data_IF_610852980561
#
_entry.id   IF_610852980561
#
_cell.length_a   1.000
_cell.length_b   1.000
_cell.length_c   1.000
_cell.angle_alpha   90.00
_cell.angle_beta   90.00
_cell.angle_gamma   90.00
#
_symmetry.space_group_name_H-M   'P 1'
#
loop_
_entity.id
_entity.type
_entity.pdbx_description
1 polymer ?
#
# COMPACT_ATOMS: atom_id res chain seq x y z
N UNK A 1 -19.05 -8.27 2.90
CA UNK A 1 -18.95 -7.94 1.11
C UNK A 1 -17.22 -8.20 1.69
N UNK A 2 -16.78 -8.46 0.43
CA UNK A 2 -15.38 -9.75 0.74
C UNK A 2 -14.21 -8.88 -0.18
N UNK A 3 -12.99 -8.35 1.32
CA UNK A 3 -12.35 -6.67 1.24
C UNK A 3 -11.32 -7.58 0.34
N UNK A 4 -10.65 -7.16 -0.23
CA UNK A 4 -9.54 -7.16 -0.82
C UNK A 4 -8.12 -7.14 -0.45
N UNK A 5 -8.07 -8.05 0.92
CA UNK A 5 -7.07 -7.82 2.73
C UNK A 5 -5.86 -7.49 1.89
N UNK A 6 -5.36 -7.93 0.69
CA UNK A 6 -3.79 -8.18 0.67
C UNK A 6 -3.43 -8.26 -0.68
N UNK A 7 -2.36 -7.65 -1.35
CA UNK A 7 -1.64 -7.25 -2.48
C UNK A 7 -0.21 -7.33 -2.24
N UNK A 8 0.38 -9.05 -1.96
CA UNK A 8 1.67 -9.25 -1.49
C UNK A 8 2.97 -9.32 -3.23
N UNK A 9 3.73 -8.56 -3.45
CA UNK A 9 4.60 -8.32 -3.95
C UNK A 9 6.18 -8.78 -3.34
N UNK A 10 6.61 -10.06 -4.36
CA UNK A 10 7.67 -10.92 -3.14
C UNK A 10 8.64 -10.88 -4.70
N UNK A 11 10.38 -10.12 -4.74
CA UNK A 11 10.50 -9.89 -5.88
C UNK A 11 12.23 -11.18 -5.55
N UNK A 12 11.84 -12.17 -4.94
CA UNK A 12 12.90 -13.32 -4.37
C UNK A 12 12.80 -14.12 -5.02
N UNK A 13 13.82 -14.46 -6.33
CA UNK A 13 14.16 -15.70 -7.08
C UNK A 13 14.69 -16.86 -6.42
N UNK A 14 14.94 -17.01 -5.12
CA UNK A 14 15.16 -18.36 -4.45
C UNK A 14 14.10 -18.67 -3.43
N UNK A 15 12.45 -17.79 -3.25
CA UNK A 15 11.56 -18.57 -2.32
C UNK A 15 10.55 -19.50 -3.15
N UNK A 16 10.65 -19.97 -4.09
CA UNK A 16 9.55 -20.38 -4.48
C UNK A 16 8.97 -19.17 -5.05
N UNK A 17 8.31 -19.44 -6.61
CA UNK A 17 8.22 -18.16 -7.52
C UNK A 17 6.81 -17.66 -7.42
N UNK A 18 6.77 -16.18 -7.31
CA UNK A 18 5.78 -15.39 -7.08
C UNK A 18 4.61 -15.97 -8.15
N UNK A 19 3.47 -16.41 -7.19
CA UNK A 19 2.01 -16.87 -8.36
C UNK A 19 1.44 -15.79 -8.90
N UNK A 20 2.08 -15.10 -10.07
CA UNK A 20 2.13 -14.27 -11.06
C UNK A 20 0.16 -13.41 -11.30
N UNK A 21 -0.28 -14.98 -11.18
CA UNK A 21 -1.66 -14.95 -11.24
C UNK A 21 -2.68 -14.53 -10.07
N UNK A 22 -2.18 -14.90 -9.04
CA UNK A 22 -2.44 -14.43 -7.52
C UNK A 22 -2.34 -12.89 -7.37
N UNK A 23 -0.76 -12.45 -8.11
CA UNK A 23 -0.62 -11.77 -7.38
C UNK A 23 -1.29 -10.13 -8.52
N UNK A 24 -1.78 -10.68 -10.04
CA UNK A 24 -2.54 -10.22 -10.79
C UNK A 24 -3.96 -9.53 -10.17
N UNK A 25 -4.37 -10.79 -9.64
CA UNK A 25 -5.99 -10.39 -8.79
C UNK A 25 -6.14 -9.78 -7.96
N UNK A 26 -4.89 -9.52 -7.13
CA UNK A 26 -5.13 -9.15 -5.72
C UNK A 26 -4.92 -7.44 -6.31
N UNK A 27 -3.41 -7.22 -7.47
CA UNK A 27 -3.92 -5.74 -7.78
C UNK A 27 -5.06 -5.43 -8.36
N UNK A 28 -5.55 -5.55 -9.06
CA UNK A 28 -6.72 -5.62 -9.64
C UNK A 28 -7.67 -5.63 -8.93
N UNK A 29 -8.03 -6.41 -7.94
CA UNK A 29 -8.71 -5.98 -6.97
C UNK A 29 -8.46 -4.98 -6.02
N UNK A 30 -7.19 -4.56 -5.61
CA UNK A 30 -6.71 -3.56 -5.05
C UNK A 30 -6.88 -1.75 -5.97
N UNK A 31 -6.23 -2.08 -6.46
CA UNK A 31 -6.57 -0.82 -7.51
C UNK A 31 -8.57 -0.40 -7.72
N UNK A 32 -8.95 -1.68 -8.42
CA UNK A 32 -10.68 -1.22 -8.21
C UNK A 32 -11.02 -1.16 -7.57
N UNK A 33 -10.90 -1.36 -5.66
CA UNK A 33 -10.93 -0.51 -4.87
C UNK A 33 -10.80 0.57 -4.28
N UNK A 34 -9.27 1.18 -4.56
CA UNK A 34 -9.18 2.41 -5.07
C UNK A 34 -9.56 3.31 -5.43
N UNK A 35 -10.16 2.97 -7.12
CA UNK A 35 -11.38 3.61 -7.95
C UNK A 35 -12.52 3.57 -7.02
N UNK A 36 -13.14 2.78 -7.46
CA UNK A 36 -14.47 2.53 -6.53
C UNK A 36 -14.63 3.20 -5.03
N UNK A 37 -13.43 3.62 -4.12
CA UNK A 37 -13.68 4.46 -3.40
C UNK A 37 -14.17 3.86 -2.41
N UNK A 38 -14.33 2.51 -2.12
CA UNK A 38 -14.57 1.14 -1.10
C UNK A 38 -14.08 1.43 -0.14
N UNK A 39 -14.92 1.63 1.41
CA UNK A 39 -14.80 1.21 3.01
C UNK A 39 -13.73 0.07 2.70
N UNK A 40 -12.66 -0.13 3.35
CA UNK A 40 -12.02 -1.63 3.58
C UNK A 40 -10.41 -1.08 4.10
N UNK A 41 -9.85 -1.95 3.91
CA UNK A 41 -7.91 -1.70 3.69
C UNK A 41 -7.70 -2.42 2.64
N UNK A 42 -6.06 -2.05 2.71
CA UNK A 42 -5.38 -2.59 1.25
C UNK A 42 -4.04 -2.71 2.08
N UNK A 43 -3.21 -3.52 2.06
CA UNK A 43 -2.01 -3.63 2.20
C UNK A 43 -1.13 -4.23 1.10
N UNK A 44 0.02 -3.70 1.08
CA UNK A 44 1.32 -4.32 0.05
C UNK A 44 2.77 -4.46 1.08
N UNK A 45 3.49 -5.38 0.62
CA UNK A 45 4.38 -5.53 0.86
C UNK A 45 5.24 -6.06 -0.64
N UNK A 46 6.30 -5.65 -0.32
CA UNK A 46 8.01 -5.43 -1.20
C UNK A 46 8.48 -6.01 -0.48
N UNK A 47 9.68 -7.04 -0.93
CA UNK A 47 10.88 -7.79 -0.47
C UNK A 47 11.88 -7.92 -1.21
N UNK A 48 13.25 -7.05 -0.97
CA UNK A 48 14.32 -7.10 -1.77
C UNK A 48 15.15 -8.20 -1.04
N UNK A 49 16.19 -8.46 -2.11
CA UNK A 49 16.51 -9.72 -1.94
C UNK A 49 17.51 -10.03 -0.38
N UNK A 50 17.56 -11.71 0.00
CA UNK A 50 17.91 -12.37 1.23
C UNK A 50 17.28 -11.62 2.68
N UNK A 51 15.59 -11.34 2.08
CA UNK A 51 14.42 -11.07 3.28
C UNK A 51 15.30 -10.12 4.65
N UNK A 52 16.31 -8.79 3.74
CA UNK A 52 17.08 -7.99 5.01
C UNK A 52 16.03 -6.73 4.53
N UNK A 53 14.83 -6.54 3.55
CA UNK A 53 14.35 -5.52 3.61
C UNK A 53 12.89 -6.08 3.09
N UNK A 54 11.47 -5.60 4.07
CA UNK A 54 10.53 -5.25 3.49
C UNK A 54 9.83 -4.29 3.58
N UNK A 55 9.31 -3.50 2.36
CA UNK A 55 8.96 -2.45 2.05
C UNK A 55 7.45 -2.75 2.53
N UNK A 56 6.06 -2.49 3.62
CA UNK A 56 5.69 -2.60 4.00
C UNK A 56 4.78 -1.02 4.05
N UNK A 57 3.28 -1.31 2.80
CA UNK A 57 2.16 -0.15 3.68
C UNK A 57 1.26 -0.68 3.81
N UNK A 58 0.29 0.28 4.23
CA UNK A 58 -0.98 -0.06 4.25
C UNK A 58 -2.32 1.28 4.27
N UNK A 59 -3.33 0.86 3.40
CA UNK A 59 -4.55 1.86 3.52
C UNK A 59 -5.37 1.73 4.47
N UNK A 60 -5.77 2.19 4.73
CA UNK A 60 -7.53 2.04 5.59
C UNK A 60 -8.21 3.08 5.20
N UNK A 61 -9.20 2.96 4.15
CA UNK A 61 -9.56 3.76 3.30
C UNK A 61 -11.29 3.98 4.01
N UNK A 62 -11.51 5.08 3.85
CA UNK A 62 -12.87 5.65 4.36
C UNK A 62 -13.78 5.74 3.19
N UNK A 63 -13.77 6.33 2.48
CA UNK A 63 -14.86 5.77 1.26
C UNK A 63 -15.14 7.30 0.62
N UNK A 64 -14.73 8.36 1.22
CA UNK A 64 -14.68 9.78 0.73
C UNK A 64 -13.60 10.42 -0.19
N UNK A 65 -12.41 9.34 -0.11
CA UNK A 65 -11.18 9.91 -0.88
C UNK A 65 -9.84 9.73 0.39
N UNK A 66 -10.39 10.35 1.93
CA UNK A 66 -9.20 10.01 2.59
C UNK A 66 -9.06 8.80 2.94
N UNK A 67 -8.04 8.13 3.29
CA UNK A 67 -7.60 7.17 3.86
C UNK A 67 -6.63 7.33 4.98
N UNK A 68 -6.45 6.10 6.21
CA UNK A 68 -5.21 6.22 6.91
C UNK A 68 -3.91 5.47 6.28
N UNK A 69 -3.04 6.27 6.19
CA UNK A 69 -1.99 5.37 5.41
C UNK A 69 -0.74 5.27 6.54
N UNK A 70 -0.17 3.95 6.57
CA UNK A 70 0.60 3.37 7.62
C UNK A 70 1.75 3.03 6.43
N UNK A 71 3.05 3.41 6.72
CA UNK A 71 4.31 3.09 6.16
C UNK A 71 5.11 2.46 7.26
N UNK A 72 6.02 1.91 6.59
CA UNK A 72 7.29 1.50 7.49
C UNK A 72 7.28 -0.28 7.68
N UNK A 73 8.25 -1.12 8.13
CA UNK A 73 8.05 -2.56 8.48
C UNK A 73 9.46 -2.70 7.87
N UNK A 74 10.67 -2.47 8.80
CA UNK A 74 11.69 -3.31 8.58
C UNK A 74 10.88 -4.75 9.49
N UNK A 75 10.68 -6.28 9.04
CA UNK A 75 10.64 -7.08 9.74
C UNK A 75 12.14 -7.67 9.87
N UNK A 76 12.38 -7.29 11.30
CA UNK A 76 13.60 -8.19 11.79
C UNK A 76 12.91 -9.45 12.87
N UNK A 77 13.93 -10.63 12.58
CA UNK A 77 12.96 -12.21 13.02
C UNK A 77 12.01 -11.97 14.46
N UNK A 78 12.04 -10.77 14.83
CA UNK A 78 10.75 -10.87 15.60
C UNK A 78 9.88 -9.32 16.46
N UNK A 79 10.13 -8.30 15.19
CA UNK A 79 9.20 -7.18 15.38
C UNK A 79 8.76 -6.65 13.78
N UNK A 80 7.43 -6.05 13.88
CA UNK A 80 7.68 -4.91 12.72
C UNK A 80 7.58 -3.73 13.43
N UNK A 81 8.49 -2.63 12.79
CA UNK A 81 8.20 -1.48 13.22
C UNK A 81 7.31 -0.88 11.93
N UNK A 82 6.48 0.02 12.71
CA UNK A 82 5.84 0.97 11.88
C UNK A 82 6.36 2.54 11.87
N UNK A 83 7.32 2.64 10.81
CA UNK A 83 7.65 4.01 10.95
C UNK A 83 6.63 5.55 11.04
N UNK A 84 5.52 5.12 10.08
CA UNK A 84 4.61 6.33 10.72
C UNK A 84 3.30 6.13 10.14
N UNK A 85 2.22 6.61 10.89
CA UNK A 85 0.67 6.67 10.29
C UNK A 85 -0.37 8.52 9.73
N UNK A 86 -0.37 8.15 8.59
CA UNK A 86 -0.63 9.40 8.91
C UNK A 86 -2.14 9.56 7.96
N UNK A 87 -3.20 10.56 7.99
CA UNK A 87 -3.94 10.79 6.87
C UNK A 87 -3.95 11.34 5.56
N UNK A 88 -4.42 10.85 4.89
CA UNK A 88 -3.95 10.85 3.35
C UNK A 88 -4.74 11.42 2.74
N UNK A 89 -5.19 12.27 1.50
CA UNK A 89 -5.87 11.99 0.39
C UNK A 89 -5.64 11.43 -0.35
N UNK A 90 -6.38 10.03 -0.75
CA UNK A 90 -6.04 9.51 -2.04
C UNK A 90 -6.31 9.91 -3.59
N UNK A 91 -5.65 9.67 -4.75
CA UNK A 91 -5.74 10.32 -6.10
C UNK A 91 -6.73 9.99 -6.27
N UNK A 92 -7.21 10.55 -7.69
CA UNK A 92 -8.78 10.83 -7.99
C UNK A 92 -8.76 9.33 -8.79
N UNK A 93 -10.22 8.72 -8.82
CA UNK A 93 -10.61 7.37 -9.69
C UNK A 93 -9.97 7.29 -10.86
N UNK A 94 -9.94 8.44 -11.77
CA UNK A 94 -9.40 8.40 -13.22
C UNK A 94 -8.22 7.99 -13.13
N UNK A 95 -6.95 8.03 -11.69
CA UNK A 95 -5.79 7.60 -11.87
C UNK A 95 -5.52 6.21 -11.92
N UNK A 96 -6.85 5.53 -11.16
CA UNK A 96 -6.18 4.30 -10.41
C UNK A 96 -7.07 3.24 -11.93
N UNK A 97 -8.28 4.21 -12.59
CA UNK A 97 -8.48 3.67 -13.55
C UNK A 97 -7.83 3.36 -14.81
N UNK A 98 -6.66 4.34 -15.30
CA UNK A 98 -5.53 4.28 -16.00
C UNK A 98 -4.71 3.43 -15.60
N UNK A 99 -4.18 2.71 -14.39
CA UNK A 99 -3.97 2.08 -13.59
C UNK A 99 -3.91 0.60 -13.58
N UNK A 100 -5.51 0.23 -13.74
CA UNK A 100 -6.12 -0.75 -13.85
C UNK A 100 -5.68 -1.28 -15.59
N UNK A 101 -5.83 -0.25 -16.63
CA UNK A 101 -5.30 -0.52 -17.76
C UNK A 101 -4.28 -1.09 -18.50
N UNK A 102 -3.38 -0.64 -17.40
CA UNK A 102 -1.91 -1.12 -17.42
C UNK A 102 -1.48 -2.95 -17.38
N UNK A 103 -0.82 -3.55 -18.22
CA UNK A 103 -0.54 -4.68 -18.80
C UNK A 103 0.60 -4.97 -18.02
N UNK A 104 1.80 -4.00 -17.56
CA UNK A 104 2.78 -4.25 -16.95
C UNK A 104 2.46 -4.53 -15.29
N UNK A 105 2.82 -5.67 -14.52
CA UNK A 105 2.65 -5.74 -12.92
C UNK A 105 3.31 -4.68 -11.92
N UNK A 106 4.08 -4.39 -12.47
CA UNK A 106 5.29 -3.13 -11.81
C UNK A 106 4.60 -2.03 -11.55
N UNK A 107 4.03 -1.64 -12.82
CA UNK A 107 3.19 -0.53 -12.74
C UNK A 107 2.33 -0.40 -12.08
N UNK A 108 1.39 -1.65 -11.92
CA UNK A 108 0.33 -1.36 -11.19
C UNK A 108 0.24 -1.75 -10.07
N UNK A 109 1.83 -2.13 -9.14
CA UNK A 109 2.15 -2.38 -8.04
C UNK A 109 2.81 -0.90 -7.58
N UNK A 110 3.17 -0.26 -8.54
CA UNK A 110 3.85 1.52 -8.09
C UNK A 110 3.00 2.11 -8.35
N UNK A 111 1.67 1.96 -8.82
CA UNK A 111 0.43 2.88 -9.11
C UNK A 111 -0.17 2.43 -7.39
N UNK A 112 -0.31 1.18 -6.95
CA UNK A 112 -0.63 1.42 -6.17
C UNK A 112 -0.10 1.93 -4.37
N UNK A 113 1.22 1.86 -4.82
CA UNK A 113 1.69 2.63 -3.72
C UNK A 113 2.07 4.21 -3.41
N UNK A 114 2.02 4.26 -4.65
CA UNK A 114 1.68 5.99 -4.67
C UNK A 114 0.15 6.23 -5.14
N UNK A 115 -0.66 6.05 -4.22
CA UNK A 115 -2.18 6.13 -4.51
C UNK A 115 -2.58 7.25 -3.26
N UNK A 116 -1.34 7.48 -2.80
CA UNK A 116 -1.90 9.45 -1.79
C UNK A 116 -1.58 10.34 -3.08
N UNK A 117 -1.89 11.54 -2.68
CA UNK A 117 -1.49 12.85 -2.84
C UNK A 117 -0.30 13.26 -1.95
N UNK A 118 0.63 14.26 -2.42
CA UNK A 118 1.48 14.41 -1.41
C UNK A 118 1.02 14.97 -0.28
N UNK A 119 2.04 14.53 0.63
CA UNK A 119 1.79 14.75 1.82
C UNK A 119 1.31 15.92 2.72
N UNK A 120 0.35 16.27 3.78
CA UNK A 120 0.19 17.30 5.05
C UNK A 120 0.44 15.86 5.83
N UNK A 121 1.39 15.94 6.73
CA UNK A 121 1.52 15.69 8.00
C UNK A 121 0.68 15.93 8.62
N UNK A 122 -0.31 15.16 9.28
CA UNK A 122 -1.41 15.88 10.24
C UNK A 122 -0.76 15.05 11.63
N UNK A 123 0.16 16.23 12.35
CA UNK A 123 0.25 15.71 13.70
C UNK A 123 -1.16 15.18 14.50
N UNK A 124 -0.89 13.56 14.43
CA UNK A 124 -1.81 13.13 15.78
C UNK A 124 -1.03 13.59 16.90
N UNK A 125 -2.20 14.22 17.66
CA UNK A 125 -2.32 14.62 19.12
C UNK A 125 -1.37 13.44 20.36
N UNK A 126 -0.04 13.47 20.21
CA UNK A 126 0.22 12.48 21.14
C UNK A 126 1.54 11.39 21.26
N UNK A 127 1.60 11.77 19.83
CA UNK A 127 3.31 11.12 19.10
C UNK A 127 4.71 11.74 19.44
N UNK A 128 5.95 11.36 19.34
CA UNK A 128 6.96 11.94 20.47
C UNK A 128 7.64 12.79 19.61
N UNK A 129 7.30 13.10 18.15
CA UNK A 129 8.08 13.84 17.20
C UNK A 129 6.68 14.67 16.86
N UNK A 130 6.69 16.03 17.30
CA UNK A 130 5.44 17.12 16.62
C UNK A 130 6.32 18.21 17.19
N UNK A 131 7.65 17.84 16.96
CA UNK A 131 8.95 19.18 17.80
C UNK A 131 8.40 20.37 16.47
N UNK A 132 7.70 21.68 16.72
CA UNK A 132 7.01 22.56 16.06
C UNK A 132 8.52 23.71 16.64
N UNK A 133 9.39 23.56 15.55
CA UNK A 133 10.29 25.07 14.94
C UNK A 133 10.71 25.25 13.66
#
# INVERSE_FOLDING_TARGET
MQLCETAVLVEDEDTGGQDDALLELSLNCALAALRDRKVGSISWNRRSGGGQFDEFGRFEMFGDGAARYTTGGVADLCETVVDAVDVVTLKAPEVFAGCLGNTVIEERFACLRQARLDHRTTCVEGEEDCGGV
#
